data_IF_029278370447
#
_entry.id   IF_029278370447
#
_cell.length_a   1.000
_cell.length_b   1.000
_cell.length_c   1.000
_cell.angle_alpha   90.00
_cell.angle_beta   90.00
_cell.angle_gamma   90.00
#
_symmetry.space_group_name_H-M   'P 1'
#
loop_
_entity.id
_entity.type
_entity.pdbx_description
1 polymer ?
2 non-polymer ?
3 non-polymer ?
4 water ?
#
# COMPACT_ATOMS: atom_id res chain seq x y z
N UNK A 1 -3.78 -18.17 1.31
CA UNK A 1 -3.22 -16.90 1.85
C UNK A 1 -1.71 -17.03 2.03
N UNK A 2 -1.04 -15.90 2.25
CA UNK A 2 0.36 -15.89 2.68
C UNK A 2 0.44 -14.99 3.90
N UNK A 3 -0.27 -13.86 3.81
CA UNK A 3 -0.36 -12.90 4.91
C UNK A 3 -1.42 -13.38 5.90
N UNK A 4 -1.04 -13.39 7.17
CA UNK A 4 -1.92 -13.80 8.26
C UNK A 4 -1.86 -12.76 9.39
N UNK A 5 -1.56 -11.53 9.02
CA UNK A 5 -1.84 -10.40 9.89
C UNK A 5 -2.89 -9.54 9.19
N UNK A 6 -4.00 -9.33 9.88
CA UNK A 6 -5.00 -8.37 9.45
C UNK A 6 -5.33 -7.60 10.70
N UNK A 7 -5.83 -6.39 10.51
CA UNK A 7 -6.20 -5.57 11.64
C UNK A 7 -7.60 -5.92 12.11
N UNK A 8 -7.73 -6.04 13.43
CA UNK A 8 -9.01 -6.25 14.09
C UNK A 8 -9.63 -4.91 14.43
N UNK A 9 -10.92 -4.79 14.14
CA UNK A 9 -11.70 -3.62 14.54
C UNK A 9 -11.55 -2.44 13.59
N UNK A 10 -11.02 -2.71 12.40
CA UNK A 10 -10.80 -1.69 11.39
C UNK A 10 -12.06 -0.88 11.13
N UNK A 11 -11.92 0.44 11.24
CA UNK A 11 -12.96 1.36 10.82
C UNK A 11 -12.49 2.04 9.56
N UNK A 12 -12.88 1.48 8.42
CA UNK A 12 -12.44 1.94 7.11
C UNK A 12 -12.66 3.43 6.84
N UNK A 13 -13.67 4.02 7.48
CA UNK A 13 -13.99 5.42 7.22
C UNK A 13 -12.82 6.29 7.65
N UNK A 14 -12.18 5.85 8.73
CA UNK A 14 -11.09 6.57 9.39
C UNK A 14 -9.71 6.46 8.72
N UNK A 15 -9.61 5.73 7.61
CA UNK A 15 -8.36 5.75 6.82
C UNK A 15 -8.45 6.76 5.65
N UNK A 16 -9.56 7.50 5.57
CA UNK A 16 -9.73 8.53 4.54
C UNK A 16 -8.64 9.59 4.63
N UNK A 17 -8.25 10.13 3.47
CA UNK A 17 -7.34 11.26 3.44
C UNK A 17 -6.01 10.99 2.78
N UNK A 18 -5.01 11.75 3.22
CA UNK A 18 -3.70 11.79 2.56
C UNK A 18 -2.77 10.72 3.13
N UNK A 19 -2.08 10.00 2.26
CA UNK A 19 -1.05 9.03 2.68
C UNK A 19 0.20 9.13 1.86
N UNK A 20 1.32 8.80 2.49
CA UNK A 20 2.62 8.70 1.84
C UNK A 20 3.12 7.25 1.89
N UNK A 21 3.52 6.72 0.73
CA UNK A 21 4.20 5.43 0.64
C UNK A 21 5.66 5.53 1.06
N UNK A 22 5.88 5.44 2.37
CA UNK A 22 7.21 5.55 2.94
C UNK A 22 8.18 4.39 2.58
N UNK A 23 7.70 3.15 2.65
CA UNK A 23 8.47 1.95 2.33
C UNK A 23 7.59 0.92 1.63
N UNK A 24 8.21 0.11 0.78
CA UNK A 24 7.51 -0.92 0.03
C UNK A 24 8.37 -2.16 0.10
N UNK A 25 7.74 -3.33 0.05
CA UNK A 25 8.48 -4.58 -0.05
C UNK A 25 7.69 -5.59 -0.88
N UNK A 26 8.40 -6.46 -1.58
CA UNK A 26 7.76 -7.46 -2.44
C UNK A 26 8.51 -8.80 -2.44
N UNK A 27 7.77 -9.86 -2.76
CA UNK A 27 8.29 -11.22 -2.70
C UNK A 27 9.23 -11.49 -3.85
N UNK A 28 9.10 -10.71 -4.93
CA UNK A 28 9.98 -10.82 -6.07
C UNK A 28 10.49 -9.46 -6.53
N UNK A 29 11.78 -9.43 -6.87
CA UNK A 29 12.49 -8.21 -7.20
C UNK A 29 11.87 -7.46 -8.38
N UNK A 30 11.39 -8.23 -9.36
CA UNK A 30 10.75 -7.69 -10.56
C UNK A 30 9.47 -6.91 -10.27
N UNK A 31 8.83 -7.19 -9.14
CA UNK A 31 7.63 -6.45 -8.74
C UNK A 31 7.92 -4.98 -8.37
N UNK A 32 9.18 -4.66 -8.06
CA UNK A 32 9.53 -3.33 -7.54
C UNK A 32 10.80 -2.68 -8.09
N UNK A 33 11.61 -3.42 -8.87
CA UNK A 33 12.97 -2.95 -9.21
C UNK A 33 13.05 -1.73 -10.14
N UNK A 34 12.44 -1.83 -11.32
CA UNK A 34 12.39 -0.71 -12.25
C UNK A 34 11.35 0.33 -11.82
N UNK A 35 11.48 1.55 -12.36
CA UNK A 35 10.52 2.62 -12.10
C UNK A 35 9.13 2.25 -12.64
N UNK A 36 9.10 1.42 -13.67
CA UNK A 36 7.83 0.99 -14.29
C UNK A 36 7.33 -0.38 -13.81
N UNK A 37 8.06 -1.00 -12.89
CA UNK A 37 7.67 -2.28 -12.28
C UNK A 37 6.20 -2.31 -11.88
N UNK A 38 5.53 -3.47 -12.04
CA UNK A 38 4.08 -3.64 -11.85
C UNK A 38 3.51 -3.08 -10.55
N UNK A 39 4.18 -3.31 -9.42
CA UNK A 39 3.62 -2.92 -8.13
C UNK A 39 4.29 -1.72 -7.50
N UNK A 40 5.17 -1.07 -8.27
CA UNK A 40 5.81 0.15 -7.79
C UNK A 40 4.79 1.30 -7.85
N UNK A 41 3.90 1.35 -6.88
CA UNK A 41 2.81 2.33 -6.88
C UNK A 41 2.92 3.23 -5.67
N UNK A 42 2.56 4.49 -5.86
CA UNK A 42 2.74 5.50 -4.82
C UNK A 42 1.38 6.00 -4.41
N UNK A 43 0.99 5.76 -3.17
CA UNK A 43 -0.35 6.11 -2.72
C UNK A 43 -0.46 7.63 -2.53
N UNK A 44 -1.58 8.21 -2.98
CA UNK A 44 -1.83 9.64 -2.83
C UNK A 44 -2.92 9.85 -1.77
N UNK A 45 -4.03 9.13 -1.92
CA UNK A 45 -5.17 9.38 -1.07
C UNK A 45 -6.11 8.19 -1.07
N UNK A 46 -6.75 7.95 0.07
CA UNK A 46 -7.78 6.93 0.14
C UNK A 46 -9.14 7.57 0.39
N UNK A 47 -10.12 7.16 -0.40
CA UNK A 47 -11.49 7.63 -0.25
C UNK A 47 -12.44 6.44 -0.04
N UNK A 48 -12.71 6.09 1.22
CA UNK A 48 -13.76 5.12 1.49
C UNK A 48 -15.11 5.66 1.08
N UNK A 49 -15.92 4.82 0.46
CA UNK A 49 -17.27 5.20 0.07
C UNK A 49 -18.25 4.94 1.23
N UNK A 50 -19.51 5.41 1.10
CA UNK A 50 -20.50 5.18 2.17
C UNK A 50 -20.91 3.70 2.31
N UNK A 51 -20.95 2.97 1.19
CA UNK A 51 -21.16 1.51 1.18
C UNK A 51 -20.00 0.71 1.79
N UNK A 52 -18.84 1.35 1.94
CA UNK A 52 -17.66 0.71 2.51
C UNK A 52 -16.66 0.12 1.52
N UNK A 53 -16.80 0.44 0.23
CA UNK A 53 -15.74 0.20 -0.75
C UNK A 53 -14.66 1.27 -0.59
N UNK A 54 -13.50 1.04 -1.21
CA UNK A 54 -12.35 1.93 -1.03
C UNK A 54 -11.79 2.38 -2.37
N UNK A 55 -11.95 3.67 -2.67
CA UNK A 55 -11.36 4.28 -3.85
C UNK A 55 -9.93 4.70 -3.53
N UNK A 56 -9.01 4.29 -4.38
CA UNK A 56 -7.60 4.62 -4.19
C UNK A 56 -7.11 5.53 -5.33
N UNK A 57 -6.46 6.63 -4.96
CA UNK A 57 -5.73 7.47 -5.90
C UNK A 57 -4.24 7.25 -5.69
N UNK A 58 -3.53 6.96 -6.78
CA UNK A 58 -2.08 6.73 -6.71
C UNK A 58 -1.36 7.20 -7.97
N UNK A 59 -0.03 7.15 -7.93
CA UNK A 59 0.81 7.49 -9.07
C UNK A 59 1.58 6.27 -9.53
N UNK A 60 1.67 6.08 -10.84
CA UNK A 60 2.51 5.02 -11.37
C UNK A 60 3.29 5.49 -12.61
N UNK A 61 4.58 5.17 -12.64
CA UNK A 61 5.41 5.37 -13.81
C UNK A 61 5.01 4.38 -14.87
N UNK A 62 4.59 4.87 -16.03
CA UNK A 62 4.11 3.98 -17.10
C UNK A 62 4.53 4.35 -18.53
N UNK A 63 4.31 5.59 -18.93
CA UNK A 63 4.47 5.97 -20.34
C UNK A 63 5.87 6.52 -20.59
N UNK A 64 6.82 6.13 -19.74
CA UNK A 64 8.05 6.88 -19.54
C UNK A 64 7.77 8.16 -18.76
N UNK A 65 6.62 8.21 -18.09
CA UNK A 65 6.21 9.37 -17.29
C UNK A 65 5.38 8.94 -16.08
N UNK A 66 5.20 9.87 -15.14
CA UNK A 66 4.42 9.63 -13.93
C UNK A 66 2.93 9.85 -14.17
N UNK A 67 2.18 8.75 -14.18
CA UNK A 67 0.73 8.79 -14.45
C UNK A 67 -0.15 8.73 -13.20
N UNK A 68 -1.25 9.47 -13.25
CA UNK A 68 -2.30 9.42 -12.25
C UNK A 68 -3.12 8.16 -12.46
N UNK A 69 -3.63 7.60 -11.37
CA UNK A 69 -4.40 6.37 -11.42
C UNK A 69 -5.50 6.39 -10.36
N UNK A 70 -6.70 5.99 -10.75
CA UNK A 70 -7.81 5.90 -9.80
C UNK A 70 -8.35 4.48 -9.85
N UNK A 71 -8.18 3.76 -8.75
CA UNK A 71 -8.65 2.37 -8.71
C UNK A 71 -9.60 2.10 -7.54
N UNK A 72 -10.41 1.06 -7.71
CA UNK A 72 -11.46 0.77 -6.75
C UNK A 72 -11.30 -0.61 -6.09
N UNK A 73 -11.22 -0.61 -4.76
CA UNK A 73 -11.14 -1.84 -3.96
C UNK A 73 -12.50 -2.14 -3.33
N UNK A 74 -13.09 -3.27 -3.70
CA UNK A 74 -14.41 -3.65 -3.20
C UNK A 74 -14.34 -4.40 -1.87
N UNK A 75 -15.25 -4.07 -0.96
CA UNK A 75 -15.28 -4.70 0.35
C UNK A 75 -15.58 -6.19 0.25
N UNK A 76 -15.17 -6.94 1.27
CA UNK A 76 -15.56 -8.34 1.44
C UNK A 76 -16.24 -8.52 2.81
N UNK A 77 -16.48 -9.78 3.19
CA UNK A 77 -17.08 -10.07 4.49
C UNK A 77 -16.11 -9.80 5.63
N UNK A 78 -14.81 -9.76 5.31
CA UNK A 78 -13.80 -9.40 6.29
C UNK A 78 -13.53 -7.90 6.16
N UNK A 79 -13.72 -7.15 7.25
CA UNK A 79 -13.51 -5.69 7.29
C UNK A 79 -12.10 -5.23 6.87
N UNK A 80 -11.09 -6.08 7.02
CA UNK A 80 -9.71 -5.66 6.72
C UNK A 80 -9.21 -6.16 5.36
N UNK A 81 -10.13 -6.67 4.54
CA UNK A 81 -9.76 -7.32 3.30
C UNK A 81 -10.66 -6.78 2.21
N UNK A 82 -10.05 -6.42 1.09
CA UNK A 82 -10.75 -5.76 -0.01
C UNK A 82 -10.29 -6.44 -1.28
N UNK A 83 -10.98 -6.17 -2.37
CA UNK A 83 -10.72 -6.89 -3.60
C UNK A 83 -10.79 -5.92 -4.78
N UNK A 84 -9.72 -5.91 -5.57
CA UNK A 84 -9.65 -5.10 -6.79
C UNK A 84 -9.99 -5.98 -7.99
N UNK A 85 -10.82 -5.47 -8.90
CA UNK A 85 -11.17 -6.24 -10.11
C UNK A 85 -10.14 -6.04 -11.23
N UNK A 86 -9.15 -6.94 -11.26
CA UNK A 86 -8.20 -7.04 -12.36
C UNK A 86 -8.49 -8.34 -13.09
N UNK A 87 -7.70 -8.65 -14.12
CA UNK A 87 -7.83 -9.91 -14.87
C UNK A 87 -8.03 -11.08 -13.89
N UNK A 88 -7.06 -11.26 -13.01
CA UNK A 88 -7.25 -12.05 -11.80
C UNK A 88 -7.41 -11.08 -10.63
N UNK A 89 -8.45 -11.31 -9.83
CA UNK A 89 -8.81 -10.38 -8.76
C UNK A 89 -7.81 -10.44 -7.60
N UNK A 90 -7.22 -9.28 -7.32
CA UNK A 90 -6.19 -9.14 -6.30
C UNK A 90 -6.76 -8.71 -4.96
N UNK A 91 -6.20 -9.26 -3.90
CA UNK A 91 -6.68 -9.06 -2.55
C UNK A 91 -5.83 -8.00 -1.85
N UNK A 92 -6.47 -7.08 -1.13
CA UNK A 92 -5.75 -6.07 -0.35
C UNK A 92 -6.06 -6.26 1.12
N UNK A 93 -5.01 -6.36 1.94
CA UNK A 93 -5.21 -6.59 3.37
C UNK A 93 -4.63 -5.46 4.18
N UNK A 94 -5.42 -4.92 5.11
CA UNK A 94 -4.92 -3.93 6.05
C UNK A 94 -4.42 -4.68 7.27
N UNK A 95 -3.10 -4.70 7.47
CA UNK A 95 -2.51 -5.46 8.57
C UNK A 95 -2.67 -4.75 9.90
N UNK A 96 -2.50 -3.43 9.86
CA UNK A 96 -2.44 -2.59 11.05
C UNK A 96 -2.54 -1.12 10.67
N UNK A 97 -3.16 -0.32 11.55
CA UNK A 97 -3.15 1.14 11.46
C UNK A 97 -3.57 1.77 12.77
N UNK A 98 -3.09 2.99 12.99
CA UNK A 98 -3.54 3.81 14.11
C UNK A 98 -4.30 5.04 13.56
N UNK A 99 -4.64 4.99 12.26
CA UNK A 99 -5.42 6.04 11.55
C UNK A 99 -4.74 7.42 11.39
N UNK A 100 -4.06 7.87 12.44
CA UNK A 100 -3.54 9.22 12.51
C UNK A 100 -2.07 9.38 12.10
N UNK A 101 -1.27 8.30 12.17
CA UNK A 101 0.16 8.33 11.79
C UNK A 101 0.56 7.32 10.69
N UNK A 102 0.23 6.04 10.88
CA UNK A 102 0.64 5.00 9.94
C UNK A 102 -0.45 4.00 9.54
N UNK A 103 -0.23 3.35 8.40
CA UNK A 103 -1.06 2.24 7.98
C UNK A 103 -0.15 1.27 7.24
N UNK A 104 -0.31 -0.03 7.55
CA UNK A 104 0.43 -1.11 6.88
C UNK A 104 -0.54 -1.99 6.10
N UNK A 105 -0.23 -2.25 4.83
CA UNK A 105 -1.09 -3.08 4.00
C UNK A 105 -0.28 -3.96 3.06
N UNK A 106 -0.84 -5.10 2.68
CA UNK A 106 -0.23 -5.98 1.69
C UNK A 106 -1.19 -6.19 0.54
N UNK A 107 -0.64 -6.49 -0.63
CA UNK A 107 -1.42 -6.86 -1.81
C UNK A 107 -0.93 -8.22 -2.28
N UNK A 108 -1.84 -9.19 -2.38
CA UNK A 108 -1.46 -10.52 -2.87
C UNK A 108 -2.40 -11.01 -3.95
N UNK A 109 -1.86 -11.77 -4.89
CA UNK A 109 -2.64 -12.44 -5.93
C UNK A 109 -3.37 -13.66 -5.36
N UNK A 115 2.49 -17.93 -5.12
CA UNK A 115 2.04 -16.66 -5.70
C UNK A 115 2.72 -15.45 -5.06
N UNK A 116 2.64 -14.30 -5.75
CA UNK A 116 3.36 -13.08 -5.36
C UNK A 116 2.58 -12.08 -4.46
N UNK A 117 3.30 -11.06 -3.98
CA UNK A 117 2.87 -10.26 -2.84
C UNK A 117 3.72 -8.98 -2.66
N UNK A 118 3.05 -7.85 -2.46
CA UNK A 118 3.72 -6.58 -2.09
C UNK A 118 3.04 -5.88 -0.92
N UNK A 119 3.85 -5.30 -0.03
CA UNK A 119 3.33 -4.58 1.13
C UNK A 119 3.90 -3.17 1.22
N UNK A 120 3.17 -2.27 1.87
CA UNK A 120 3.69 -0.92 2.04
C UNK A 120 3.52 -0.42 3.45
N UNK A 121 4.42 0.48 3.83
CA UNK A 121 4.22 1.29 5.02
C UNK A 121 3.79 2.70 4.58
N UNK A 122 2.54 3.03 4.89
CA UNK A 122 1.94 4.32 4.60
C UNK A 122 1.99 5.20 5.82
N UNK A 123 2.31 6.47 5.58
CA UNK A 123 2.32 7.46 6.66
C UNK A 123 1.58 8.73 6.26
N UNK A 124 1.07 9.44 7.26
CA UNK A 124 0.29 10.65 7.04
C UNK A 124 1.13 11.83 6.54
N UNK A 125 2.35 11.96 7.08
CA UNK A 125 3.22 13.12 6.84
C UNK A 125 4.50 12.71 6.10
N UNK A 126 5.12 13.66 5.35
CA UNK A 126 6.37 13.42 4.61
C UNK A 126 7.60 13.35 5.52
N UNK A 127 7.57 12.42 6.48
CA UNK A 127 8.59 12.26 7.50
C UNK A 127 8.89 10.79 7.69
N UNK A 128 10.17 10.49 7.95
CA UNK A 128 10.61 9.16 8.32
C UNK A 128 10.16 8.82 9.76
N UNK A 129 9.08 8.06 9.85
CA UNK A 129 8.59 7.55 11.12
C UNK A 129 9.29 6.21 11.42
N UNK A 130 10.39 6.26 12.19
CA UNK A 130 11.17 5.08 12.58
C UNK A 130 10.28 3.99 13.19
N UNK A 131 9.38 4.41 14.07
CA UNK A 131 8.46 3.51 14.77
C UNK A 131 7.53 2.75 13.80
N UNK A 132 6.95 3.46 12.84
CA UNK A 132 6.08 2.82 11.86
C UNK A 132 6.89 1.86 10.99
N UNK A 133 8.16 2.21 10.75
CA UNK A 133 9.05 1.39 9.94
C UNK A 133 9.45 0.13 10.68
N UNK A 134 9.49 0.23 12.00
CA UNK A 134 9.77 -0.91 12.87
C UNK A 134 8.61 -1.92 12.80
N UNK A 135 7.37 -1.44 12.95
CA UNK A 135 6.18 -2.28 12.80
C UNK A 135 6.11 -2.96 11.44
N UNK A 136 6.44 -2.20 10.39
CA UNK A 136 6.47 -2.70 9.04
C UNK A 136 7.45 -3.87 8.95
N UNK A 137 8.67 -3.66 9.45
CA UNK A 137 9.71 -4.68 9.37
C UNK A 137 9.37 -5.93 10.18
N UNK A 138 8.75 -5.75 11.34
CA UNK A 138 8.27 -6.87 12.16
C UNK A 138 7.12 -7.63 11.52
N UNK A 139 6.17 -6.93 10.88
CA UNK A 139 5.10 -7.61 10.12
C UNK A 139 5.64 -8.41 8.94
N UNK A 140 6.82 -8.03 8.45
CA UNK A 140 7.40 -8.59 7.22
C UNK A 140 8.31 -9.81 7.42
N UNK A 141 8.93 -9.94 8.60
CA UNK A 141 9.83 -11.07 8.85
C UNK A 141 9.09 -12.41 8.71
N UNK A 142 7.79 -12.40 9.00
CA UNK A 142 6.90 -13.53 8.71
C UNK A 142 6.53 -13.69 7.22
N UNK A 143 7.22 -12.98 6.32
CA UNK A 143 6.89 -13.05 4.89
C UNK A 143 8.14 -13.26 4.04
N UNK A 144 7.99 -13.83 2.83
CA UNK A 144 9.21 -14.04 2.03
C UNK A 144 9.45 -12.89 1.02
N UNK A 145 9.97 -11.78 1.52
CA UNK A 145 10.25 -10.61 0.71
C UNK A 145 11.68 -10.69 0.18
N UNK A 146 11.92 -10.12 -1.00
CA UNK A 146 13.24 -10.16 -1.64
C UNK A 146 13.70 -8.82 -2.16
N UNK A 147 12.78 -7.85 -2.17
CA UNK A 147 13.13 -6.46 -2.46
C UNK A 147 12.44 -5.57 -1.45
N UNK A 148 13.17 -4.59 -0.92
CA UNK A 148 12.62 -3.59 0.00
C UNK A 148 13.12 -2.20 -0.40
N UNK A 149 12.19 -1.27 -0.56
CA UNK A 149 12.53 0.13 -0.87
C UNK A 149 12.10 1.08 0.25
N UNK A 150 12.86 2.16 0.42
CA UNK A 150 12.51 3.21 1.37
C UNK A 150 12.74 4.59 0.75
N UNK A 151 11.90 5.56 1.09
CA UNK A 151 12.04 6.92 0.49
C UNK A 151 12.31 8.01 1.52
N UNK A 152 13.01 9.06 1.10
CA UNK A 152 13.32 10.17 2.01
C UNK A 152 12.27 11.29 1.89
N UNK A 153 12.23 12.25 2.87
CA UNK A 153 11.22 13.31 2.82
C UNK A 153 11.19 14.12 1.52
N UNK A 154 12.34 14.37 0.91
CA UNK A 154 12.40 15.08 -0.37
C UNK A 154 11.65 14.33 -1.45
N UNK A 155 11.93 13.03 -1.58
CA UNK A 155 11.27 12.20 -2.61
C UNK A 155 9.76 12.06 -2.38
N UNK A 156 9.34 12.06 -1.11
CA UNK A 156 7.92 11.93 -0.78
C UNK A 156 7.07 13.09 -1.31
N UNK A 157 7.70 14.26 -1.51
CA UNK A 157 7.00 15.44 -2.04
C UNK A 157 7.09 15.56 -3.55
N UNK A 158 7.80 14.63 -4.18
CA UNK A 158 7.92 14.60 -5.62
C UNK A 158 6.93 13.62 -6.24
N UNK A 159 6.55 13.88 -7.49
CA UNK A 159 5.70 12.97 -8.25
C UNK A 159 6.45 11.67 -8.51
N UNK A 160 5.81 10.54 -8.22
CA UNK A 160 6.47 9.25 -8.35
C UNK A 160 7.80 9.16 -7.60
N UNK A 161 7.96 9.95 -6.54
CA UNK A 161 9.13 9.85 -5.65
C UNK A 161 10.46 10.07 -6.35
N UNK A 162 10.44 10.95 -7.35
CA UNK A 162 11.64 11.32 -8.12
C UNK A 162 12.76 11.86 -7.23
X LIG B 1 -2.45 -0.37 -11.36
X LIG B 1 -2.55 -1.54 -12.26
X LIG B 1 -2.38 -0.85 -9.87
X LIG B 1 -1.24 0.42 -11.67
X LIG B 1 -3.65 0.48 -11.55
X LIG B 1 -1.82 -2.10 -9.45
X LIG B 1 -6.00 0.32 2.79
X LIG B 1 -4.82 0.29 1.87
X LIG B 1 -5.28 0.64 0.47
X LIG B 1 -4.58 -0.18 -0.61
X LIG B 1 -3.53 0.69 -1.26
X LIG B 1 -3.54 0.61 -2.78
X LIG B 1 -3.34 -0.77 -3.40
X LIG B 1 -3.08 -0.54 -4.88
X LIG B 1 -3.00 -1.79 -5.75
X LIG B 1 -2.41 -1.41 -7.10
X LIG B 1 -2.45 -2.54 -8.12
X LIG C 1 -2.93 -4.88 15.29
X LIG C 1 -3.92 -3.86 15.41
X LIG C 1 -3.41 -5.89 14.26
X LIG C 1 -2.36 -6.19 13.33
X LIG C 1 -3.87 -7.17 14.96
X LIG C 1 -5.25 -7.03 15.32
#
# INVERSE_FOLDING_TARGET
LIVTQTMKGLDIQKVAGTWYSLAMAASDISLLDAQSAPLRVYVEELKPTPEGDLEILLQKWENGECAQKKIIAEKTKIPAVFKIDALNENKVLVLDTDYKKYLLFCMENSAEPEQSLACQCLVRTPEVDDEALEKFDKALKALPMHIRLSFNPTQLEEQCHI
SDS S O1S O2S O3S O4 C1 C2 C3 C4 C5 C6 C7 C8 C9 C10 C11 C12
GOL C1 O1 C2 O2 C3 O3
#
